data_IF_356355536434
#
_entry.id   IF_356355536434
#
_cell.length_a   1.000
_cell.length_b   1.000
_cell.length_c   1.000
_cell.angle_alpha   90.00
_cell.angle_beta   90.00
_cell.angle_gamma   90.00
#
_symmetry.space_group_name_H-M   'P 1'
#
loop_
_entity.id
_entity.type
_entity.pdbx_description
1 polymer ?
#
# COMPACT_ATOMS: atom_id res chain seq x y z
N UNK A 1 9.30 4.27 -10.01
CA UNK A 1 8.80 4.29 -8.67
C UNK A 1 8.71 3.07 -8.00
N UNK A 2 9.56 2.83 -6.96
CA UNK A 2 9.51 1.21 -5.81
C UNK A 2 8.69 1.18 -5.46
N UNK A 3 8.47 0.27 -4.83
CA UNK A 3 7.17 0.03 -3.93
C UNK A 3 7.25 0.79 -3.08
N UNK A 4 8.33 1.01 -2.21
CA UNK A 4 8.16 1.93 -0.95
C UNK A 4 8.29 3.24 -1.29
N UNK A 5 8.43 4.01 -2.73
CA UNK A 5 7.84 5.15 -3.11
C UNK A 5 6.39 5.57 -3.62
N UNK A 6 5.87 4.08 -3.93
CA UNK A 6 4.35 3.67 -4.34
C UNK A 6 3.64 3.90 -2.88
N UNK A 7 4.13 3.19 -1.90
CA UNK A 7 3.38 3.02 -0.79
C UNK A 7 3.20 4.47 -0.12
N UNK A 8 4.57 5.51 -0.09
CA UNK A 8 4.24 6.22 0.55
C UNK A 8 3.60 7.44 0.00
N UNK A 9 3.44 7.30 -1.75
CA UNK A 9 2.74 8.81 -2.43
C UNK A 9 0.95 8.02 -1.82
N UNK A 10 0.59 6.94 -1.85
CA UNK A 10 -0.32 6.46 -1.99
C UNK A 10 -0.94 7.08 -0.08
N UNK A 11 0.07 6.66 0.52
CA UNK A 11 -0.87 6.81 2.13
C UNK A 11 -0.44 8.32 2.25
N UNK A 12 0.29 9.60 1.40
CA UNK A 12 0.16 10.54 1.99
C UNK A 12 -0.83 11.25 1.62
N UNK A 13 -1.49 10.96 0.72
CA UNK A 13 -2.87 11.22 -0.22
C UNK A 13 -3.75 10.73 0.47
N UNK A 14 -4.21 10.21 1.77
CA UNK A 14 -4.89 10.01 2.66
C UNK A 14 -5.35 10.96 3.26
N UNK A 15 -6.81 10.67 4.15
CA UNK A 15 -6.86 11.64 5.31
C UNK A 15 -6.21 11.40 6.85
N UNK A 16 -5.82 12.01 7.32
CA UNK A 16 -5.27 11.54 8.64
C UNK A 16 -5.16 10.24 9.56
N UNK A 17 -6.76 10.35 9.62
CA UNK A 17 -7.57 9.33 10.76
C UNK A 17 -6.97 7.82 9.63
N UNK A 18 -6.71 7.77 8.72
CA UNK A 18 -6.16 6.52 7.73
C UNK A 18 -4.68 6.69 7.49
N UNK A 19 -4.07 7.64 7.61
CA UNK A 19 -2.34 7.54 7.70
C UNK A 19 -2.55 6.80 9.21
N UNK A 20 -3.14 7.74 9.93
CA UNK A 20 -2.87 7.26 11.59
C UNK A 20 -2.63 5.58 11.71
N UNK A 21 -3.50 4.85 11.20
CA UNK A 21 -3.99 3.39 11.61
C UNK A 21 -3.04 2.76 10.75
N UNK A 22 -2.52 3.60 9.18
CA UNK A 22 -1.16 2.99 8.54
C UNK A 22 0.39 3.18 9.42
N UNK A 23 0.53 3.93 9.95
CA UNK A 23 1.42 4.43 10.16
C UNK A 23 2.95 3.72 10.78
N UNK A 24 2.15 2.53 11.59
CA UNK A 24 3.00 1.25 12.19
C UNK A 24 3.14 0.16 11.20
N UNK A 25 2.43 -0.23 9.96
CA UNK A 25 2.73 -0.92 9.29
C UNK A 25 3.91 0.05 8.31
N UNK A 26 3.01 1.24 7.87
CA UNK A 26 4.52 1.97 7.14
C UNK A 26 5.72 2.16 7.68
N UNK A 27 6.14 2.50 8.35
CA UNK A 27 7.66 2.29 9.34
C UNK A 27 8.35 0.66 9.27
N UNK A 28 7.06 -0.39 9.27
CA UNK A 28 7.79 -1.60 9.36
C UNK A 28 8.12 -2.28 8.10
N UNK A 29 7.41 -1.41 6.98
CA UNK A 29 7.33 -1.47 5.43
C UNK A 29 9.15 -0.97 5.53
N UNK A 30 9.17 0.65 5.65
CA UNK A 30 9.91 1.04 5.26
C UNK A 30 11.43 0.41 5.78
N UNK A 31 11.49 0.25 6.74
CA UNK A 31 12.66 -0.48 7.48
C UNK A 31 13.49 -1.98 6.79
N UNK A 32 11.65 -2.80 6.69
CA UNK A 32 12.41 -4.00 5.41
C UNK A 32 12.75 -3.99 4.32
N UNK A 33 12.38 -2.66 4.09
CA UNK A 33 12.99 -2.19 2.46
C UNK A 33 14.37 -1.29 2.20
N UNK A 34 14.66 -1.26 3.34
CA UNK A 34 15.84 -0.54 3.91
C UNK A 34 17.05 -1.52 4.35
N UNK A 35 16.46 -2.48 4.64
CA UNK A 35 17.40 -3.54 4.98
C UNK A 35 17.54 -4.75 3.95
N UNK A 36 16.53 -5.09 2.75
CA UNK A 36 16.77 -5.69 1.88
C UNK A 36 16.88 -5.00 0.41
N UNK A 37 17.61 -5.49 -0.39
CA UNK A 37 17.77 -5.21 -1.96
C UNK A 37 16.57 -5.32 -2.22
N UNK A 38 16.02 -3.83 -3.34
CA UNK A 38 15.12 -3.78 -4.38
C UNK A 38 14.98 -5.07 -5.03
N UNK A 39 13.18 -5.98 -5.17
CA UNK A 39 13.73 -6.93 -6.01
C UNK A 39 13.83 -8.27 -5.67
N UNK A 40 13.50 -8.90 -4.39
CA UNK A 40 13.64 -9.58 -3.43
C UNK A 40 12.27 -10.28 -3.19
N UNK A 41 11.68 -11.71 -3.30
CA UNK A 41 10.92 -12.06 -2.72
C UNK A 41 10.38 -11.76 -1.29
N UNK A 42 11.10 -11.04 -0.56
CA UNK A 42 10.76 -11.09 0.52
C UNK A 42 10.21 -9.42 0.76
N UNK A 43 10.49 -8.50 -0.09
CA UNK A 43 10.66 -7.65 -0.76
C UNK A 43 9.01 -7.34 -0.91
N UNK A 44 9.46 -8.20 -1.85
CA UNK A 44 7.55 -8.35 -3.07
C UNK A 44 6.54 -8.83 -1.65
N UNK A 45 6.87 -9.61 -0.75
CA UNK A 45 5.95 -10.32 0.11
C UNK A 45 5.33 -9.04 1.07
N UNK A 46 6.56 -8.29 1.71
CA UNK A 46 6.56 -6.88 2.45
C UNK A 46 5.45 -6.09 2.25
N UNK A 47 5.59 -5.53 0.89
CA UNK A 47 5.11 -4.93 -0.20
C UNK A 47 3.32 -5.50 -0.58
N UNK A 48 3.20 -6.41 -0.91
CA UNK A 48 1.78 -7.08 -0.43
C UNK A 48 1.17 -7.42 0.64
N UNK A 49 2.13 -7.31 2.21
CA UNK A 49 1.31 -6.94 3.03
C UNK A 49 0.82 -5.86 3.76
N UNK A 50 1.80 -4.65 3.27
CA UNK A 50 1.16 -3.65 3.43
C UNK A 50 0.21 -2.98 2.65
N UNK A 51 -0.02 -3.57 1.83
CA UNK A 51 -1.75 -3.59 0.80
C UNK A 51 -2.51 -4.02 0.86
N UNK A 52 -2.69 -5.03 1.69
CA UNK A 52 -3.70 -5.93 2.51
C UNK A 52 -4.28 -5.18 3.71
N UNK A 53 -3.14 -4.48 4.47
CA UNK A 53 -3.67 -3.60 5.65
C UNK A 53 -4.38 -2.56 5.17
N UNK A 54 -3.33 -1.74 3.86
CA UNK A 54 -4.30 -0.81 3.26
C UNK A 54 -5.98 -0.98 2.97
N UNK A 55 -5.69 -1.70 2.41
CA UNK A 55 -6.95 -1.89 1.87
C UNK A 55 -8.18 -2.61 2.72
N UNK A 56 -7.55 -3.10 4.16
CA UNK A 56 -8.44 -3.86 5.03
C UNK A 56 -9.12 -1.98 5.71
N UNK A 57 -7.70 -1.35 6.33
CA UNK A 57 -8.06 0.03 6.57
C UNK A 57 -9.22 1.11 5.81
N UNK A 58 -8.64 1.18 4.37
CA UNK A 58 -9.09 2.30 3.75
C UNK A 58 -10.69 1.56 3.26
N UNK A 59 -11.33 0.57 3.03
CA UNK A 59 -12.21 -0.20 2.32
C UNK A 59 -12.62 -1.29 3.06
N UNK A 60 -12.42 -0.77 4.42
CA UNK A 60 -13.50 -1.28 5.68
C UNK A 60 -14.47 -2.20 5.42
N UNK A 61 -15.10 -3.34 4.94
CA UNK A 61 -16.17 -4.32 5.08
C UNK A 61 -16.64 -4.14 3.41
N UNK A 62 -15.54 -3.66 2.51
CA UNK A 62 -16.02 -4.09 1.07
C UNK A 62 -15.02 -5.58 0.65
N UNK A 63 -13.79 -5.73 1.35
CA UNK A 63 -13.34 -6.92 0.69
C UNK A 63 -13.02 -7.64 1.80
N UNK A 64 -13.26 -9.12 1.46
CA UNK A 64 -12.48 -10.35 3.09
C UNK A 64 -11.09 -10.37 2.76
N UNK A 65 -10.15 -10.55 3.74
CA UNK A 65 -9.29 -10.82 4.30
C UNK A 65 -8.32 -11.98 3.07
N UNK A 66 -9.32 -12.78 3.52
CA UNK A 66 -9.39 -14.12 2.20
C UNK A 66 -9.28 -13.87 0.85
N UNK A 67 -9.87 -12.70 0.46
CA UNK A 67 -9.64 -12.52 -1.15
C UNK A 67 -8.42 -12.28 -1.16
N UNK A 68 -8.17 -11.41 -0.26
CA UNK A 68 -6.87 -10.17 -0.93
C UNK A 68 -5.29 -10.92 -0.73
N UNK A 69 -5.49 -11.89 0.44
CA UNK A 69 -3.94 -12.97 0.50
C UNK A 69 -4.11 -14.04 -0.70
N UNK A 70 -5.14 -13.84 -1.60
CA UNK A 70 -4.85 -14.65 -2.94
C UNK A 70 -3.94 -14.03 -4.18
N UNK A 71 -3.73 -12.61 -4.05
CA UNK A 71 -3.47 -11.72 -5.11
C UNK A 71 -2.03 -12.03 -5.12
N UNK A 72 -1.51 -11.95 -6.15
CA UNK A 72 -0.46 -12.30 -6.89
C UNK A 72 0.14 -10.42 -6.66
N UNK A 73 1.76 -10.47 -6.42
CA UNK A 73 2.23 -9.39 -6.32
C UNK A 73 2.20 -7.67 -7.13
N UNK A 74 2.31 -9.17 -8.81
CA UNK A 74 2.11 -7.94 -10.23
C UNK A 74 0.69 -7.27 -9.65
N UNK A 75 -0.07 -8.08 -9.82
CA UNK A 75 -1.76 -7.37 -8.94
C UNK A 75 -1.78 -6.59 -8.70
N UNK A 76 -1.03 -6.76 -6.93
CA UNK A 76 -1.28 -5.60 -5.98
C UNK A 76 -0.48 -4.44 -6.44
N UNK A 77 0.96 -4.50 -6.88
CA UNK A 77 1.24 -3.59 -7.83
C UNK A 77 0.85 -2.35 -8.85
N UNK A 78 -0.31 -2.87 -9.31
CA UNK A 78 -1.01 -3.01 -10.93
C UNK A 78 -2.42 -1.65 -9.77
N UNK A 79 -3.00 -2.23 -8.98
CA UNK A 79 -3.91 -1.62 -7.84
C UNK A 79 -3.33 -0.42 -7.19
N UNK A 80 -2.06 -0.68 -6.51
CA UNK A 80 -1.45 0.13 -5.99
C UNK A 80 -1.06 1.94 -7.24
N UNK A 81 -1.16 0.99 -8.29
CA UNK A 81 -0.78 2.49 -9.23
C UNK A 81 -1.85 3.56 -9.56
N UNK A 82 -2.98 2.22 -9.95
CA UNK A 82 -4.47 2.64 -10.15
C UNK A 82 -4.98 3.22 -9.05
N UNK A 83 -4.61 3.12 -7.65
CA UNK A 83 -5.02 3.70 -6.89
C UNK A 83 -4.78 5.32 -6.30
N UNK A 84 -3.03 5.30 -6.68
CA UNK A 84 -2.33 6.67 -6.93
C UNK A 84 -3.15 7.56 -7.90
N UNK A 85 -3.09 7.57 -8.94
CA UNK A 85 -3.70 7.94 -9.84
C UNK A 85 -5.44 8.38 -9.57
N UNK A 86 -6.04 7.73 -8.79
CA UNK A 86 -7.37 7.90 -8.49
C UNK A 86 -7.25 8.80 -6.97
N UNK A 87 -6.28 8.90 -6.18
CA UNK A 87 -6.00 10.04 -5.39
C UNK A 87 -5.77 11.17 -5.47
N UNK A 88 -4.82 10.97 -6.53
CA UNK A 88 -4.39 12.21 -6.98
C UNK A 88 -5.62 13.10 -7.93
N UNK A 89 -5.90 12.51 -8.95
CA UNK A 89 -6.97 13.33 -9.31
C UNK A 89 -8.53 13.65 -8.41
N UNK A 90 -8.22 13.08 -6.77
CA UNK A 90 -9.20 13.63 -5.80
C UNK A 90 -8.71 14.72 -5.11
N UNK A 91 -7.26 14.85 -5.14
CA UNK A 91 -6.82 16.37 -4.47
C UNK A 91 -6.45 17.13 -5.21
N UNK A 92 -6.67 17.37 -6.74
CA UNK A 92 -6.58 18.37 -7.63
C UNK A 92 -7.86 19.00 -7.90
N UNK A 93 -8.97 17.79 -7.33
CA UNK A 93 -10.09 18.59 -7.64
C UNK A 93 -10.91 19.24 -6.52
N UNK A 94 -10.01 18.95 -5.01
CA UNK A 94 -10.44 19.82 -3.93
C UNK A 94 -9.77 20.62 -3.68
#
# INVERSE_FOLDING_TARGET
MTDLELADAITSLLPDDYREKLRGTQERFEKTMEQTKLDTKESNECFCRYMEIYWLAVYNGRYEYSALQKLEYSEWRKRAKEMLQRLQRKAVTA
#
